data_IF_329452877481
#
_entry.id   IF_329452877481
#
_cell.length_a   1.000
_cell.length_b   1.000
_cell.length_c   1.000
_cell.angle_alpha   90.00
_cell.angle_beta   90.00
_cell.angle_gamma   90.00
#
_symmetry.space_group_name_H-M   'P 1'
#
loop_
_entity.id
_entity.type
_entity.pdbx_description
1 polymer ?
#
# COMPACT_ATOMS: atom_id res chain seq x y z
N UNK A 1 43.48 7.88 -57.75
CA UNK A 1 44.24 9.18 -56.30
C UNK A 1 43.21 8.51 -55.09
N UNK A 2 42.72 8.26 -54.16
CA UNK A 2 42.16 8.79 -53.07
C UNK A 2 40.86 8.01 -52.92
N UNK A 3 40.51 6.61 -52.44
CA UNK A 3 41.00 6.43 -50.69
C UNK A 3 40.87 7.61 -49.79
N UNK A 4 39.34 7.71 -48.88
CA UNK A 4 39.54 7.42 -47.37
C UNK A 4 38.31 7.23 -46.48
N UNK A 5 37.78 6.55 -46.38
CA UNK A 5 37.12 6.39 -44.70
C UNK A 5 35.78 6.89 -44.82
N UNK A 6 34.64 6.04 -44.61
CA UNK A 6 34.62 5.03 -44.22
C UNK A 6 33.77 5.94 -42.25
N UNK A 7 32.65 7.10 -42.34
CA UNK A 7 31.99 7.31 -41.22
C UNK A 7 31.16 5.95 -40.85
N UNK A 8 32.04 5.76 -39.79
CA UNK A 8 31.13 4.08 -38.73
C UNK A 8 30.62 5.45 -38.32
N UNK A 9 29.06 5.82 -37.96
CA UNK A 9 27.92 6.14 -37.28
C UNK A 9 28.42 5.26 -36.22
N UNK A 10 29.11 5.66 -35.03
CA UNK A 10 29.82 4.57 -33.76
C UNK A 10 28.36 4.28 -33.31
N UNK A 11 28.17 3.21 -32.73
CA UNK A 11 27.09 2.55 -32.25
C UNK A 11 26.94 4.11 -30.72
N UNK A 12 26.21 4.58 -30.76
CA UNK A 12 25.97 5.50 -29.62
C UNK A 12 25.90 4.78 -28.13
N UNK A 13 27.06 4.78 -27.75
CA UNK A 13 26.85 3.92 -26.27
C UNK A 13 25.60 4.61 -25.38
N UNK A 14 24.38 3.71 -25.53
CA UNK A 14 23.60 3.95 -25.08
C UNK A 14 23.52 4.42 -23.65
N UNK A 15 23.82 5.32 -23.01
CA UNK A 15 23.80 6.05 -21.50
C UNK A 15 22.74 4.99 -20.28
N UNK A 16 24.16 4.34 -20.25
CA UNK A 16 23.46 3.51 -18.79
C UNK A 16 23.37 4.37 -17.59
N UNK A 17 22.24 5.15 -17.75
CA UNK A 17 22.06 6.40 -16.82
C UNK A 17 21.73 5.76 -15.65
N UNK A 18 22.35 5.81 -14.59
CA UNK A 18 21.79 5.65 -12.93
C UNK A 18 19.95 5.82 -13.01
N UNK A 19 19.34 5.10 -12.68
CA UNK A 19 18.17 5.82 -12.59
C UNK A 19 17.49 4.81 -10.95
N UNK A 20 17.72 6.15 -10.06
CA UNK A 20 16.99 5.89 -9.04
C UNK A 20 15.66 5.99 -8.62
N UNK A 21 14.90 5.25 -7.97
CA UNK A 21 13.33 5.04 -7.51
C UNK A 21 13.79 5.58 -5.81
N UNK A 22 12.92 6.53 -5.66
CA UNK A 22 12.86 6.61 -4.08
C UNK A 22 11.33 7.83 -3.69
N UNK A 23 10.64 7.18 -2.72
CA UNK A 23 10.00 7.87 -1.94
C UNK A 23 10.13 9.81 -2.08
N UNK A 24 8.88 10.28 -2.20
CA UNK A 24 8.92 11.49 -2.73
C UNK A 24 9.46 12.51 -0.97
N UNK A 25 9.93 13.29 -0.89
CA UNK A 25 10.13 14.82 0.34
C UNK A 25 8.87 14.46 0.63
N UNK A 26 7.59 14.81 -0.13
CA UNK A 26 6.12 15.17 0.58
C UNK A 26 5.39 13.94 1.01
N UNK A 27 5.70 12.76 0.49
CA UNK A 27 4.91 11.50 1.13
C UNK A 27 5.78 11.32 2.21
N UNK A 28 6.98 11.19 2.43
CA UNK A 28 7.67 11.06 3.74
C UNK A 28 7.30 12.19 4.78
N UNK A 29 7.63 13.35 4.95
CA UNK A 29 6.55 14.93 5.53
C UNK A 29 5.56 14.05 6.05
N UNK A 30 4.46 14.14 5.12
CA UNK A 30 3.17 14.24 5.42
C UNK A 30 2.70 13.27 6.28
N UNK A 31 3.57 11.53 6.03
CA UNK A 31 2.94 10.76 7.34
C UNK A 31 4.11 10.40 8.25
N UNK A 32 5.11 11.38 7.94
CA UNK A 32 5.94 11.68 9.16
C UNK A 32 4.96 12.89 10.37
N UNK A 33 4.19 13.70 9.81
CA UNK A 33 3.51 14.65 10.78
C UNK A 33 2.28 14.27 10.84
N UNK A 34 1.33 13.52 9.96
CA UNK A 34 0.40 12.94 10.30
C UNK A 34 0.50 11.59 11.63
N UNK A 35 1.61 10.83 11.17
CA UNK A 35 2.04 10.15 12.40
C UNK A 35 2.52 11.08 13.89
N UNK A 36 3.32 11.49 14.02
CA UNK A 36 3.58 12.67 15.09
C UNK A 36 1.88 13.12 15.47
N UNK A 37 1.33 13.64 14.70
CA UNK A 37 0.12 14.24 15.23
C UNK A 37 -1.26 12.99 15.95
N UNK A 38 -1.02 12.20 15.14
CA UNK A 38 -1.41 11.03 15.92
C UNK A 38 -1.10 10.20 17.04
N UNK A 39 -0.21 10.14 17.14
CA UNK A 39 0.74 9.50 17.91
C UNK A 39 0.01 10.06 20.03
N UNK A 40 0.09 11.15 20.26
CA UNK A 40 -0.77 11.21 21.57
C UNK A 40 -1.87 10.21 21.58
N UNK A 41 -2.55 10.84 21.00
CA UNK A 41 -4.04 10.39 20.67
C UNK A 41 -4.26 8.47 20.95
N UNK A 42 -3.30 7.62 20.12
CA UNK A 42 -3.03 6.50 20.24
C UNK A 42 -2.25 6.11 21.60
N UNK A 43 -1.09 6.29 22.20
CA UNK A 43 -1.07 6.27 23.85
C UNK A 43 -1.79 6.74 24.39
N UNK A 44 -2.67 7.79 24.80
CA UNK A 44 -3.77 8.31 25.49
C UNK A 44 -4.77 6.83 25.65
N UNK A 45 -5.82 6.41 24.21
CA UNK A 45 -6.50 5.48 24.20
C UNK A 45 -6.62 4.68 25.23
N UNK A 46 -5.40 3.26 25.39
CA UNK A 46 -5.06 2.28 26.21
C UNK A 46 -4.85 2.93 28.01
N UNK A 47 -4.89 4.06 28.03
CA UNK A 47 -5.26 4.63 29.11
C UNK A 47 -6.41 5.10 30.05
N UNK A 48 -7.03 5.53 28.62
CA UNK A 48 -8.63 6.14 28.97
C UNK A 48 -9.61 4.58 29.00
N UNK A 49 -9.16 3.27 27.78
CA UNK A 49 -9.81 2.15 28.15
C UNK A 49 -9.95 1.88 29.60
N UNK A 50 -8.40 1.74 30.01
CA UNK A 50 -8.42 0.84 31.37
C UNK A 50 -8.50 1.75 33.07
N UNK A 51 -8.67 3.13 32.67
CA UNK A 51 -9.66 3.86 33.84
C UNK A 51 -10.85 3.77 33.65
N UNK A 52 -11.45 3.50 32.73
CA UNK A 52 -13.29 3.46 32.37
C UNK A 52 -13.47 1.96 32.88
N UNK A 53 -12.69 1.19 32.56
CA UNK A 53 -12.46 -0.42 32.73
C UNK A 53 -12.77 -0.26 34.22
N UNK A 54 -11.41 -0.12 34.89
CA UNK A 54 -11.86 0.30 36.21
C UNK A 54 -12.64 0.84 37.51
N UNK A 55 -13.03 1.67 36.57
CA UNK A 55 -14.72 2.32 37.12
C UNK A 55 -16.00 1.76 36.69
N UNK A 56 -15.72 0.60 36.20
CA UNK A 56 -16.90 -0.15 35.66
C UNK A 56 -17.94 0.34 34.86
N UNK A 57 -17.88 1.49 33.86
CA UNK A 57 -18.48 1.95 33.19
C UNK A 57 -18.55 1.26 31.68
N UNK A 58 -19.47 0.40 31.93
CA UNK A 58 -19.63 -0.36 30.83
C UNK A 58 -20.23 -0.33 29.66
N UNK A 59 -21.17 0.43 29.43
CA UNK A 59 -21.99 1.15 28.34
C UNK A 59 -21.53 1.66 26.76
N UNK A 60 -20.30 2.94 28.30
CA UNK A 60 -20.01 3.45 26.69
C UNK A 60 -18.52 3.30 26.48
N UNK A 61 -18.23 1.84 27.04
CA UNK A 61 -17.00 1.33 27.09
C UNK A 61 -17.16 0.60 25.64
N UNK A 62 -18.31 0.44 25.11
CA UNK A 62 -18.11 -0.68 24.01
C UNK A 62 -17.87 0.00 22.73
N UNK A 63 -18.28 1.34 22.45
CA UNK A 63 -18.03 2.62 21.58
C UNK A 63 -16.96 2.57 21.38
N UNK A 64 -15.97 3.58 23.13
CA UNK A 64 -14.66 3.64 23.18
C UNK A 64 -13.94 2.57 21.96
N UNK A 65 -13.69 0.94 22.20
CA UNK A 65 -13.30 0.23 22.09
C UNK A 65 -12.89 -0.38 20.74
N UNK A 66 -14.44 0.06 19.98
CA UNK A 66 -14.51 -0.48 18.52
C UNK A 66 -13.97 0.96 18.15
N UNK A 67 -14.14 1.92 18.15
CA UNK A 67 -12.77 3.13 17.95
C UNK A 67 -11.64 3.13 18.46
N UNK A 68 -11.02 2.75 19.53
CA UNK A 68 -9.60 2.49 19.41
C UNK A 68 -9.26 1.36 18.87
N UNK A 69 -10.02 0.56 18.14
CA UNK A 69 -9.79 -0.63 17.00
C UNK A 69 -9.36 -0.18 16.05
N UNK A 70 -10.28 0.73 15.64
CA UNK A 70 -10.01 1.52 13.77
C UNK A 70 -9.07 2.55 13.79
N UNK A 71 -9.03 2.63 15.22
CA UNK A 71 -7.82 4.15 15.37
C UNK A 71 -6.57 3.04 15.55
N UNK A 72 -6.82 2.36 15.92
CA UNK A 72 -5.09 1.25 15.70
C UNK A 72 -5.24 0.69 14.35
N UNK A 73 -6.09 0.57 13.73
CA UNK A 73 -5.68 -0.25 12.26
C UNK A 73 -5.34 1.21 11.95
N UNK A 74 -6.01 2.07 11.40
CA UNK A 74 -5.40 3.81 10.58
C UNK A 74 -3.85 3.93 11.28
N UNK A 75 -3.70 3.75 12.28
CA UNK A 75 -2.59 4.02 13.12
C UNK A 75 -1.15 3.03 12.80
N UNK A 76 -1.69 1.86 12.46
CA UNK A 76 -0.61 1.00 11.82
C UNK A 76 -0.41 1.07 10.27
N UNK A 77 -1.43 1.41 9.66
CA UNK A 77 -1.72 2.00 7.91
C UNK A 77 -0.71 3.13 7.94
N UNK A 78 -0.71 3.84 8.90
CA UNK A 78 0.09 4.98 8.37
C UNK A 78 1.75 4.90 9.06
N UNK A 79 2.03 3.93 9.78
CA UNK A 79 3.24 3.69 10.04
C UNK A 79 3.50 3.12 9.33
N UNK A 80 2.97 2.17 8.60
CA UNK A 80 3.63 0.88 7.52
C UNK A 80 3.77 1.93 6.10
N UNK A 81 3.01 2.84 5.64
CA UNK A 81 3.17 3.90 4.90
C UNK A 81 4.68 4.96 4.91
N UNK A 82 4.41 5.10 6.20
CA UNK A 82 5.88 6.26 7.08
C UNK A 82 6.89 5.40 6.83
N UNK A 83 7.24 3.63 7.04
CA UNK A 83 8.54 3.00 6.88
C UNK A 83 8.47 2.61 5.19
N UNK A 84 7.71 2.70 4.97
CA UNK A 84 7.74 2.20 3.01
C UNK A 84 8.24 3.16 2.78
N UNK A 85 7.82 4.59 3.05
CA UNK A 85 8.53 5.88 2.58
C UNK A 85 9.65 5.88 2.66
N UNK A 86 10.18 5.42 4.03
CA UNK A 86 11.19 5.76 4.58
C UNK A 86 12.95 5.18 4.09
N UNK A 87 12.11 3.94 3.87
CA UNK A 87 13.04 2.48 3.63
C UNK A 87 13.23 2.47 1.89
N UNK A 88 12.03 1.99 1.58
CA UNK A 88 11.68 1.88 0.16
C UNK A 88 12.67 2.60 -1.06
N UNK A 89 13.42 1.77 -1.94
CA UNK A 89 14.78 2.47 -2.69
C UNK A 89 14.70 1.01 -3.43
N UNK A 90 15.00 1.62 -4.87
CA UNK A 90 15.39 0.92 -6.44
C UNK A 90 16.54 1.63 -6.84
N UNK A 91 17.58 1.44 -6.99
CA UNK A 91 18.86 1.58 -7.86
C UNK A 91 19.69 0.90 -8.71
N UNK A 92 19.36 1.53 -10.13
CA UNK A 92 18.79 0.70 -11.25
C UNK A 92 20.68 1.10 -11.74
N UNK A 93 21.46 0.69 -11.24
CA UNK A 93 23.12 0.55 -11.67
C UNK A 93 23.35 -0.38 -13.17
N UNK A 94 24.35 0.41 -13.16
CA UNK A 94 25.38 -0.10 -15.02
C UNK A 94 25.17 -1.81 -14.79
N UNK A 95 25.47 -2.48 -13.56
CA UNK A 95 25.55 -3.78 -13.88
C UNK A 95 24.84 -4.77 -12.81
N UNK A 96 24.48 -3.69 -11.83
CA UNK A 96 23.22 -4.83 -11.22
C UNK A 96 22.14 -3.85 -10.75
N UNK A 97 21.10 -4.26 -10.34
CA UNK A 97 20.27 -3.86 -9.36
C UNK A 97 20.07 -4.14 -7.58
N UNK A 98 20.29 -2.47 -6.87
CA UNK A 98 20.21 -2.89 -5.89
C UNK A 98 18.72 -2.37 -5.79
N UNK A 99 18.16 -3.18 -4.19
CA UNK A 99 17.13 -2.24 -3.75
C UNK A 99 16.96 -2.61 -2.32
N UNK A 100 15.84 -1.76 -2.00
CA UNK A 100 15.70 -2.20 -0.23
C UNK A 100 13.74 -2.12 -0.04
N UNK A 101 13.33 -3.59 -0.17
CA UNK A 101 11.99 -3.05 -0.61
C UNK A 101 11.46 -4.09 0.69
N UNK A 102 10.38 -4.86 0.93
CA UNK A 102 9.76 -5.35 2.09
C UNK A 102 10.01 -6.63 1.83
N UNK A 103 10.01 -7.80 2.62
CA UNK A 103 10.88 -8.79 2.58
C UNK A 103 10.01 -9.70 2.12
N UNK A 104 8.52 -9.86 2.09
CA UNK A 104 7.13 -10.32 1.31
C UNK A 104 6.84 -9.74 -0.28
N UNK A 105 7.60 -8.55 -0.61
CA UNK A 105 6.94 -8.09 -1.50
C UNK A 105 5.88 -6.65 -1.99
N UNK A 106 5.80 -6.65 -0.78
CA UNK A 106 4.73 -5.42 -0.45
C UNK A 106 3.16 -5.27 -1.16
N UNK A 107 2.89 -6.60 -0.89
CA UNK A 107 1.41 -7.46 -1.00
C UNK A 107 0.61 -6.39 0.07
N UNK A 108 -0.39 -7.37 0.22
CA UNK A 108 -1.39 -6.40 1.59
C UNK A 108 -1.46 -6.48 2.58
N UNK A 109 -0.63 -7.59 3.20
CA UNK A 109 0.06 -7.69 4.15
C UNK A 109 1.28 -6.94 4.22
N UNK A 110 0.56 -5.83 5.36
CA UNK A 110 2.23 -4.47 5.80
C UNK A 110 3.22 -5.37 6.68
N UNK A 111 4.09 -5.08 5.72
CA UNK A 111 5.46 -5.84 6.62
C UNK A 111 6.56 -4.52 7.26
N UNK A 112 6.94 -4.53 8.54
CA UNK A 112 7.84 -3.90 8.76
C UNK A 112 9.44 -4.48 8.58
N UNK A 113 9.52 -5.88 7.85
CA UNK A 113 10.91 -6.40 7.65
C UNK A 113 11.39 -6.20 6.47
N UNK A 114 12.44 -5.16 6.04
CA UNK A 114 12.78 -4.42 4.74
C UNK A 114 14.35 -5.76 4.39
N UNK A 115 14.51 -5.77 3.21
CA UNK A 115 15.69 -6.82 2.79
C UNK A 115 16.54 -5.91 1.73
N UNK A 116 17.47 -5.51 2.05
CA UNK A 116 18.91 -5.01 0.90
C UNK A 116 18.78 -6.23 -0.27
N UNK A 117 18.85 -5.90 -0.49
CA UNK A 117 19.62 -7.10 -1.52
C UNK A 117 20.55 -6.55 -3.42
N UNK A 118 21.40 -6.95 -3.93
CA UNK A 118 21.76 -6.19 -4.77
C UNK A 118 22.14 -7.38 -5.98
N UNK A 119 21.84 -7.38 -6.93
CA UNK A 119 21.80 -8.12 -7.77
C UNK A 119 21.98 -8.63 -9.51
N UNK A 120 23.50 -9.05 -9.76
CA UNK A 120 24.04 -8.28 -10.89
C UNK A 120 22.97 -9.07 -11.90
N UNK A 121 23.00 -7.89 -13.22
CA UNK A 121 22.43 -8.51 -14.21
C UNK A 121 22.50 -9.82 -14.76
N UNK A 122 23.44 -9.98 -14.83
CA UNK A 122 24.00 -11.78 -15.49
C UNK A 122 23.29 -12.83 -14.34
N UNK A 123 23.01 -12.82 -13.17
CA UNK A 123 21.92 -13.84 -12.79
C UNK A 123 20.77 -13.61 -12.69
N UNK A 124 20.31 -12.75 -13.34
CA UNK A 124 19.11 -12.86 -13.78
C UNK A 124 18.29 -13.70 -14.97
N UNK A 125 17.12 -14.85 -14.64
CA UNK A 125 17.00 -15.65 -15.80
C UNK A 125 15.63 -14.65 -16.86
N UNK A 126 14.65 -14.52 -15.44
CA UNK A 126 13.82 -13.84 -16.86
C UNK A 126 13.14 -12.50 -15.14
N UNK A 127 11.94 -12.42 -15.86
CA UNK A 127 11.60 -11.27 -14.79
C UNK A 127 9.96 -11.75 -14.99
N UNK A 128 9.03 -11.81 -14.46
CA UNK A 128 7.79 -11.83 -13.83
C UNK A 128 6.65 -10.91 -13.60
N UNK A 129 6.26 -10.65 -14.54
CA UNK A 129 4.69 -9.58 -14.24
C UNK A 129 3.35 -10.81 -14.14
N UNK A 130 2.55 -10.59 -13.36
CA UNK A 130 1.58 -10.81 -12.88
C UNK A 130 0.59 -10.65 -11.83
N UNK A 131 -0.89 -10.51 -12.48
CA UNK A 131 -2.01 -9.94 -11.88
C UNK A 131 -2.51 -11.11 -11.07
N UNK A 132 -2.33 -10.24 -9.99
CA UNK A 132 -3.01 -11.22 -8.08
C UNK A 132 -4.29 -10.37 -8.11
N UNK A 133 -5.09 -11.32 -8.01
CA UNK A 133 -7.31 -10.74 -7.85
C UNK A 133 -6.98 -11.11 -6.09
N UNK A 134 -7.09 -9.89 -5.05
CA UNK A 134 -6.90 -9.80 -3.83
C UNK A 134 -8.52 -9.75 -3.31
N UNK A 135 -8.94 -10.17 -2.02
CA UNK A 135 -9.57 -9.29 -1.39
C UNK A 135 -11.37 -10.19 -1.84
N UNK A 136 -11.74 -11.49 -1.79
CA UNK A 136 -12.30 -12.04 -2.08
C UNK A 136 -14.00 -10.85 -2.06
N UNK A 137 -15.54 -11.73 -1.66
CA UNK A 137 -16.15 -10.85 -1.79
C UNK A 137 -16.38 -9.26 -1.06
N UNK A 138 -15.41 -9.13 -0.27
CA UNK A 138 -15.60 -8.27 0.50
C UNK A 138 -15.33 -6.88 0.22
N UNK A 139 -13.51 -6.30 0.01
CA UNK A 139 -13.32 -6.06 -1.19
C UNK A 139 -12.32 -6.16 -2.14
N UNK A 140 -12.84 -6.76 -3.19
CA UNK A 140 -12.11 -7.19 -4.04
C UNK A 140 -11.01 -5.88 -4.99
N UNK A 141 -9.81 -6.61 -5.22
CA UNK A 141 -8.74 -5.50 -5.70
C UNK A 141 -7.53 -6.31 -6.78
N UNK A 142 -7.51 -6.21 -8.09
CA UNK A 142 -6.81 -6.50 -8.82
C UNK A 142 -5.33 -5.62 -8.54
N UNK A 143 -4.27 -6.51 -7.86
CA UNK A 143 -3.16 -5.97 -8.07
C UNK A 143 -2.08 -6.67 -9.20
N UNK A 144 -1.45 -6.09 -9.77
CA UNK A 144 -0.30 -5.93 -10.45
C UNK A 144 1.16 -6.35 -9.92
N UNK A 145 1.83 -7.92 -9.27
CA UNK A 145 2.65 -8.03 -8.71
C UNK A 145 4.29 -8.41 -9.88
N UNK A 146 5.04 -7.84 -9.64
CA UNK A 146 6.31 -8.01 -10.36
C UNK A 146 7.51 -8.99 -9.61
N UNK A 147 7.94 -9.87 -10.09
CA UNK A 147 8.88 -10.28 -9.38
C UNK A 147 10.27 -10.57 -10.52
N UNK A 148 11.41 -10.72 -9.87
CA UNK A 148 13.00 -11.30 -10.57
C UNK A 148 12.91 -13.01 -10.50
N UNK A 149 13.08 -13.61 -10.98
CA UNK A 149 13.46 -15.35 -11.41
C UNK A 149 14.99 -14.90 -11.77
N UNK A 150 15.69 -15.76 -10.34
CA UNK A 150 17.43 -15.74 -11.01
C UNK A 150 17.58 -17.28 -11.59
N UNK A 151 18.74 -17.25 -11.96
CA UNK A 151 19.57 -18.47 -12.83
C UNK A 151 19.70 -19.47 -11.50
N UNK A 152 19.44 -19.43 -10.25
CA UNK A 152 19.00 -20.15 -9.48
C UNK A 152 18.30 -20.68 -8.76
N UNK A 153 17.16 -20.22 -9.58
CA UNK A 153 15.51 -20.63 -9.38
C UNK A 153 15.08 -19.78 -8.22
N UNK A 154 15.84 -18.63 -7.35
CA UNK A 154 15.03 -18.22 -6.31
C UNK A 154 14.56 -16.91 -6.94
N UNK A 155 12.83 -16.87 -6.67
CA UNK A 155 11.95 -15.77 -6.57
C UNK A 155 12.16 -14.70 -5.86
N UNK A 156 12.38 -13.94 -6.17
CA UNK A 156 12.55 -12.35 -5.56
C UNK A 156 11.23 -11.17 -5.66
N UNK A 157 10.55 -10.97 -5.03
CA UNK A 157 9.32 -10.32 -5.13
C UNK A 157 9.86 -8.54 -5.32
N UNK A 158 9.32 -7.71 -6.32
CA UNK A 158 9.80 -6.47 -6.24
C UNK A 158 9.13 -5.56 -5.38
N UNK A 159 7.63 -5.99 -5.64
CA UNK A 159 5.90 -5.36 -5.37
C UNK A 159 5.04 -5.35 -6.46
N UNK A 160 4.07 -4.78 -5.32
CA UNK A 160 2.53 -5.16 -6.54
C UNK A 160 2.18 -3.07 -6.17
N UNK A 161 1.51 -2.89 -7.24
CA UNK A 161 1.10 -1.63 -7.72
C UNK A 161 -0.28 -2.26 -8.45
N UNK A 162 -1.10 -0.78 -8.56
CA UNK A 162 -2.59 -1.17 -8.56
C UNK A 162 -2.51 -1.55 -10.77
N UNK A 163 -3.33 -2.66 -11.19
CA UNK A 163 -3.65 -3.17 -12.11
C UNK A 163 -3.82 -1.32 -13.16
N UNK A 164 -4.95 -0.99 -12.26
CA UNK A 164 -5.03 0.36 -13.32
C UNK A 164 -4.66 1.76 -12.91
N UNK A 165 -3.80 1.47 -11.85
CA UNK A 165 -2.56 2.88 -11.33
C UNK A 165 -1.11 2.47 -11.06
N UNK A 166 0.21 2.93 -11.77
CA UNK A 166 0.96 2.58 -11.19
C UNK A 166 1.21 3.56 -10.04
N UNK A 167 2.16 2.92 -9.02
CA UNK A 167 2.53 4.60 -8.17
C UNK A 167 3.77 5.47 -9.18
N UNK A 168 3.49 6.44 -9.15
CA UNK A 168 4.69 7.19 -9.88
C UNK A 168 5.98 6.97 -9.24
N UNK A 169 5.82 6.97 -8.25
CA UNK A 169 7.34 6.90 -7.55
C UNK A 169 7.73 5.47 -7.34
N UNK A 170 6.85 4.40 -7.40
CA UNK A 170 7.41 3.09 -7.52
C UNK A 170 6.93 2.44 -8.62
N UNK A 171 6.68 3.09 -10.18
CA UNK A 171 6.18 2.25 -11.16
C UNK A 171 7.09 0.74 -11.26
N UNK A 172 6.41 -0.28 -10.67
CA UNK A 172 7.21 -1.28 -10.41
C UNK A 172 6.93 -2.56 -11.92
N UNK A 173 6.13 -2.07 -12.90
CA UNK A 173 6.19 -2.50 -14.04
C UNK A 173 7.29 -1.74 -15.09
N UNK A 174 7.45 -0.47 -14.71
CA UNK A 174 8.31 0.00 -15.79
C UNK A 174 9.80 -0.29 -14.87
N UNK A 175 9.91 -0.21 -13.85
CA UNK A 175 11.25 -0.99 -13.59
C UNK A 175 11.61 -2.07 -14.03
N UNK A 176 10.77 -2.85 -13.97
CA UNK A 176 10.83 -4.49 -14.58
C UNK A 176 11.15 -4.66 -15.85
N UNK A 177 10.54 -3.46 -16.84
CA UNK A 177 11.06 -4.02 -17.99
C UNK A 177 12.15 -2.91 -18.37
N UNK A 178 12.85 -1.55 -17.36
CA UNK A 178 14.01 -1.41 -17.85
C UNK A 178 15.41 -2.41 -16.60
N UNK A 179 14.66 -3.19 -15.65
CA UNK A 179 16.14 -4.27 -15.40
C UNK A 179 15.96 -5.23 -16.18
N UNK A 180 15.11 -5.71 -17.08
CA UNK A 180 14.35 -6.68 -18.30
C UNK A 180 15.81 -6.18 -19.71
N UNK A 181 15.75 -5.01 -19.96
CA UNK A 181 16.32 -4.16 -21.12
C UNK A 181 17.77 -4.80 -20.45
N UNK A 182 18.37 -3.97 -19.63
CA UNK A 182 19.83 -3.68 -19.11
C UNK A 182 20.39 -5.17 -19.00
N UNK A 183 19.38 -6.62 -18.16
CA UNK A 183 19.92 -7.75 -18.19
C UNK A 183 19.60 -8.84 -19.57
N UNK A 184 19.40 -7.93 -20.57
CA UNK A 184 19.37 -8.87 -21.96
C UNK A 184 17.91 -9.85 -21.82
N UNK A 185 17.00 -9.66 -20.98
CA UNK A 185 16.09 -10.90 -20.52
C UNK A 185 14.54 -10.35 -20.83
N UNK A 186 13.90 -11.29 -21.37
CA UNK A 186 12.30 -11.02 -21.29
C UNK A 186 11.33 -11.27 -20.21
N UNK A 187 10.37 -9.79 -20.68
CA UNK A 187 9.00 -9.88 -19.32
C UNK A 187 8.43 -11.01 -19.75
N UNK A 188 8.45 -11.92 -19.13
CA UNK A 188 7.95 -13.16 -18.75
C UNK A 188 6.48 -12.32 -18.38
N UNK A 189 5.33 -12.14 -18.80
CA UNK A 189 3.89 -11.77 -18.45
C UNK A 189 2.98 -13.04 -18.22
N UNK A 190 2.35 -13.06 -17.05
CA UNK A 190 2.11 -14.66 -16.52
C UNK A 190 0.53 -14.17 -16.65
N UNK A 191 0.17 -13.00 -17.05
CA UNK A 191 -1.56 -12.12 -17.26
C UNK A 191 -2.42 -12.50 -15.45
N UNK A 192 -3.14 -12.80 -15.67
CA UNK A 192 -4.38 -12.39 -14.65
C UNK A 192 -4.45 -13.96 -13.79
N UNK A 193 -3.77 -13.89 -12.50
CA UNK A 193 -3.60 -14.78 -11.82
C UNK A 193 -4.50 -15.15 -10.48
N UNK A 194 -5.64 -15.79 -10.61
CA UNK A 194 -6.61 -15.87 -9.58
C UNK A 194 -6.28 -16.47 -8.44
N UNK A 195 -5.35 -15.84 -7.59
CA UNK A 195 -5.09 -16.61 -6.07
C UNK A 195 -6.65 -16.24 -4.90
N UNK A 196 -6.97 -17.42 -4.89
CA UNK A 196 -7.80 -17.26 -3.40
C UNK A 196 -6.99 -16.74 -2.16
N UNK A 197 -6.84 -15.35 -1.54
CA UNK A 197 -6.31 -15.20 -0.54
C UNK A 197 -6.50 -16.22 0.83
N UNK A 198 -8.04 -16.79 0.91
CA UNK A 198 -8.09 -17.96 2.00
C UNK A 198 -7.04 -18.91 1.92
N UNK A 199 -6.57 -19.36 0.53
CA UNK A 199 -5.87 -20.92 0.62
C UNK A 199 -4.46 -20.07 0.53
N UNK A 200 -3.80 -18.78 -0.14
CA UNK A 200 -2.54 -18.52 0.66
C UNK A 200 -2.38 -18.58 1.83
N UNK A 201 -3.03 -17.93 2.39
CA UNK A 201 -2.71 -18.11 3.96
C UNK A 201 -2.41 -19.19 4.83
N UNK A 202 -3.19 -20.70 4.28
CA UNK A 202 -2.92 -21.76 4.38
C UNK A 202 -1.79 -22.41 4.18
N UNK A 203 -1.03 -22.10 3.09
CA UNK A 203 0.40 -22.43 2.44
C UNK A 203 -0.35 -23.78 1.23
N UNK A 204 -1.67 -23.62 0.95
CA UNK A 204 -1.75 -24.30 -0.24
C UNK A 204 -1.55 -24.13 -1.58
N UNK A 205 -0.33 -24.83 -2.21
CA UNK A 205 0.15 -24.38 -3.56
C UNK A 205 -0.97 -24.80 -4.63
N UNK A 206 -1.44 -23.62 -5.25
CA UNK A 206 -2.19 -23.85 -6.52
C UNK A 206 -1.49 -23.44 -7.81
N UNK A 207 -1.33 -24.02 -9.12
CA UNK A 207 -1.27 -23.10 -10.54
C UNK A 207 -2.57 -22.45 -10.17
N UNK A 208 -2.18 -21.43 -10.75
CA UNK A 208 -3.71 -20.20 -10.69
C UNK A 208 -4.29 -20.93 -11.85
N UNK A 209 -5.33 -20.76 -12.08
CA UNK A 209 -6.35 -20.31 -13.75
C UNK A 209 -6.31 -19.26 -14.21
N UNK A 210 -6.35 -18.89 -15.37
CA UNK A 210 -6.17 -17.62 -15.97
C UNK A 210 -7.36 -17.29 -16.06
N UNK A 211 -7.67 -15.98 -15.17
CA UNK A 211 -8.55 -14.82 -15.72
C UNK A 211 -9.17 -14.45 -16.80
N UNK A 212 -9.69 -14.08 -17.59
CA UNK A 212 -10.20 -13.23 -18.52
C UNK A 212 -10.51 -11.79 -18.13
N UNK A 213 -9.91 -11.50 -18.61
CA UNK A 213 -9.81 -9.13 -18.84
C UNK A 213 -10.98 -8.86 -18.36
N UNK A 214 -12.39 -9.78 -18.69
CA UNK A 214 -13.81 -9.27 -18.78
C UNK A 214 -14.21 -9.27 -16.70
N UNK A 215 -13.18 -10.50 -16.53
CA UNK A 215 -13.76 -10.71 -14.84
C UNK A 215 -12.90 -9.50 -13.86
N UNK A 216 -12.18 -9.06 -14.23
CA UNK A 216 -10.58 -8.10 -13.91
C UNK A 216 -11.52 -6.61 -13.76
N UNK A 217 -12.22 -6.06 -15.11
CA UNK A 217 -12.83 -4.86 -14.65
C UNK A 217 -14.17 -5.14 -14.08
N UNK A 218 -15.13 -6.33 -14.45
CA UNK A 218 -16.00 -6.46 -13.12
C UNK A 218 -15.66 -5.97 -11.47
N UNK A 219 -14.83 -6.81 -11.26
CA UNK A 219 -13.93 -6.81 -9.93
C UNK A 219 -13.48 -5.13 -9.88
N UNK A 220 -12.90 -4.79 -10.34
CA UNK A 220 -12.40 -3.07 -10.26
C UNK A 220 -13.99 -1.94 -10.21
N UNK A 221 -14.81 -2.22 -11.12
CA UNK A 221 -15.54 -1.57 -10.53
C UNK A 221 -16.46 -2.16 -9.31
N UNK A 222 -16.64 -3.34 -9.12
CA UNK A 222 -16.91 -3.63 -7.40
C UNK A 222 -16.31 -2.97 -6.59
N UNK A 223 -14.68 -2.84 -6.02
CA UNK A 223 -14.39 -2.14 -5.24
C UNK A 223 -14.65 -0.93 -5.61
N UNK A 224 -14.56 0.16 -6.54
CA UNK A 224 -15.08 1.53 -6.24
C UNK A 224 -16.55 1.61 -5.63
N UNK A 225 -17.38 0.98 -6.25
CA UNK A 225 -18.82 0.89 -5.89
C UNK A 225 -18.44 0.78 -4.00
N UNK A 226 -17.70 -0.66 -3.59
CA UNK A 226 -17.49 -0.84 -2.37
C UNK A 226 -16.70 0.52 -1.41
N UNK A 227 -15.67 1.14 -1.86
CA UNK A 227 -15.25 2.32 -1.26
C UNK A 227 -16.09 3.42 -0.73
N UNK A 228 -16.87 3.77 -2.51
CA UNK A 228 -17.58 4.91 -2.22
C UNK A 228 -18.89 4.95 -1.14
N UNK A 229 -19.25 3.15 -1.07
CA UNK A 229 -19.87 3.03 -0.06
C UNK A 229 -19.61 3.21 1.22
N UNK A 230 -18.54 2.70 1.78
CA UNK A 230 -17.74 3.09 3.09
C UNK A 230 -17.82 4.25 3.38
N UNK A 231 -17.03 5.30 2.48
CA UNK A 231 -17.23 6.53 2.57
C UNK A 231 -18.31 7.35 2.53
N UNK A 232 -19.89 7.06 2.19
CA UNK A 232 -20.91 7.99 2.55
C UNK A 232 -21.27 7.21 3.64
N UNK A 233 -21.39 5.88 4.29
CA UNK A 233 -21.67 5.33 5.54
C UNK A 233 -20.67 5.97 6.73
N UNK A 234 -19.67 6.31 6.20
CA UNK A 234 -18.88 7.00 7.19
C UNK A 234 -19.11 8.71 7.50
N UNK A 235 -19.30 9.49 5.99
CA UNK A 235 -20.01 10.58 6.14
C UNK A 235 -21.38 10.66 7.18
N UNK A 236 -22.33 9.80 6.32
CA UNK A 236 -23.33 9.77 7.03
C UNK A 236 -23.59 9.68 8.78
N UNK A 237 -22.56 8.21 9.15
CA UNK A 237 -22.31 8.44 10.51
C UNK A 237 -21.72 9.82 11.03
N UNK A 238 -20.39 10.34 10.78
CA UNK A 238 -20.29 11.64 11.19
C UNK A 238 -21.08 13.20 11.13
N UNK A 239 -22.11 12.93 10.35
CA UNK A 239 -23.17 13.95 10.02
C UNK A 239 -23.85 13.57 10.92
N UNK A 240 -24.59 12.55 11.42
CA UNK A 240 -25.26 12.24 12.60
C UNK A 240 -24.89 12.20 13.87
N UNK A 241 -23.74 12.20 14.24
CA UNK A 241 -22.79 12.02 15.36
C UNK A 241 -22.78 13.92 15.86
N UNK A 242 -22.50 14.56 14.61
CA UNK A 242 -22.20 15.85 14.63
C UNK A 242 -24.08 16.43 15.03
N UNK A 243 -24.90 15.99 14.56
CA UNK A 243 -26.24 16.46 14.48
C UNK A 243 -27.00 16.29 16.24
N UNK A 244 -26.87 14.55 16.23
CA UNK A 244 -27.01 14.07 17.80
C UNK A 244 -25.77 15.29 19.17
N UNK A 245 -24.95 15.47 18.57
CA UNK A 245 -23.60 16.31 19.52
C UNK A 245 -24.45 17.47 19.73
N UNK A 246 -25.15 18.64 18.51
CA UNK A 246 -25.93 19.90 18.08
C UNK A 246 -27.60 19.76 19.04
N UNK A 247 -28.03 18.14 18.90
CA UNK A 247 -29.30 18.51 19.61
C UNK A 247 -29.08 18.43 21.48
N UNK A 248 -28.07 17.54 21.97
CA UNK A 248 -27.74 17.44 23.40
C UNK A 248 -27.73 18.54 23.58
N UNK A 249 -26.67 19.55 22.91
CA UNK A 249 -26.38 20.44 23.08
C UNK A 249 -26.99 21.92 23.53
N UNK A 250 -28.04 21.67 22.56
CA UNK A 250 -29.32 22.82 22.98
C UNK A 250 -30.35 22.28 23.80
N UNK A 251 -30.35 20.86 24.30
CA UNK A 251 -30.91 20.57 25.36
C UNK A 251 -30.63 20.91 26.50
N UNK A 252 -29.39 20.57 26.61
CA UNK A 252 -28.69 20.94 27.88
C UNK A 252 -28.62 22.54 28.73
N UNK A 253 -28.65 23.86 27.61
CA UNK A 253 -28.99 24.94 27.60
C UNK A 253 -30.40 25.07 28.38
N UNK A 254 -31.07 24.70 27.24
CA UNK A 254 -32.56 24.57 27.87
C UNK A 254 -32.57 23.84 29.50
N UNK A 255 -32.35 23.68 30.07
CA UNK A 255 -32.65 23.06 31.27
C UNK A 255 -31.65 24.00 32.11
N UNK A 256 -30.37 24.55 31.83
CA UNK A 256 -29.93 25.51 32.47
C UNK A 256 -30.72 26.51 32.69
N UNK A 257 -31.54 27.20 31.89
CA UNK A 257 -32.40 28.41 31.18
C UNK A 257 -33.33 28.04 32.62
N UNK A 258 -33.61 26.91 33.15
CA UNK A 258 -34.80 26.48 33.95
C UNK A 258 -34.38 26.59 35.40
N UNK A 259 -33.23 26.60 35.50
CA UNK A 259 -32.54 26.23 36.99
C UNK A 259 -31.59 27.42 37.57
N UNK A 260 -31.65 28.73 37.42
CA UNK A 260 -31.23 29.52 37.74
C UNK A 260 -32.50 30.14 39.10
N UNK A 261 -31.95 29.77 39.96
CA UNK A 261 -32.84 30.64 41.22
C UNK A 261 -32.43 32.39 41.13
N UNK A 262 -33.30 32.85 41.07
CA UNK A 262 -32.95 34.49 41.00
C UNK A 262 -32.73 34.93 42.75
N UNK A 263 -31.03 34.99 42.67
CA UNK A 263 -30.68 35.76 43.74
C UNK A 263 -30.47 37.46 43.78
N UNK A 264 -31.53 37.64 44.55
CA UNK A 264 -31.91 38.81 45.28
C UNK A 264 -31.01 38.94 46.86
#
# INVERSE_FOLDING_TARGET
>A
MLSLVDDQVAPTTADNEKTYYESGGGRKTFYALSFILLLPFFISLPVMLAQRIMKGVWLDTWGLMVLAAGFTIIMGLVLFELVFSLRAKVDLGSKAVAFTLPAGGGGLTPTLFYQSRTIPYEDIATIQSFCDCYGGAVAPVVLRGTRLILKTGERIPLGFVNDADDDPRFPFTTIAHQIARRAGVEVDDIGHIRYALHKRMFGIKHAGDGMPPEDVAGINRQHNVFLIGIVIVMAALLVLGIGNDFMQSSGDRGERAVTQPLIR
#
